data_IF_946442254636
#
_entry.id   IF_946442254636
#
_cell.length_a   1.000
_cell.length_b   1.000
_cell.length_c   1.000
_cell.angle_alpha   90.00
_cell.angle_beta   90.00
_cell.angle_gamma   90.00
#
_symmetry.space_group_name_H-M   'P 1'
#
loop_
_entity.id
_entity.type
_entity.pdbx_description
1 polymer ?
#
# COMPACT_ATOMS: atom_id res chain seq x y z
N UNK A 1 22.60 -26.81 24.61
CA UNK A 1 22.84 -25.53 24.08
C UNK A 1 22.43 -25.41 22.63
N UNK A 2 22.98 -26.47 21.83
CA UNK A 2 22.36 -26.53 20.27
C UNK A 2 20.83 -26.81 19.70
N UNK A 3 20.37 -27.74 20.65
CA UNK A 3 18.83 -27.39 20.82
C UNK A 3 18.05 -26.61 20.93
N UNK A 4 18.85 -25.94 21.98
CA UNK A 4 18.15 -24.54 22.61
C UNK A 4 18.38 -23.17 21.17
N UNK A 5 19.37 -23.56 20.52
CA UNK A 5 19.03 -23.14 19.53
C UNK A 5 18.62 -23.10 18.53
N UNK A 6 18.33 -24.15 17.91
CA UNK A 6 17.55 -24.75 16.55
C UNK A 6 16.36 -24.61 17.50
N UNK A 7 15.72 -24.75 18.39
CA UNK A 7 14.41 -24.12 18.61
C UNK A 7 14.36 -23.29 18.71
N UNK A 8 15.36 -22.14 19.05
CA UNK A 8 14.92 -20.30 18.68
C UNK A 8 14.72 -20.56 17.33
N UNK A 9 15.56 -20.87 16.59
CA UNK A 9 15.75 -20.55 14.61
C UNK A 9 14.14 -21.22 14.52
N UNK A 10 13.75 -22.36 14.86
CA UNK A 10 12.23 -22.56 14.53
C UNK A 10 11.21 -21.82 14.60
N UNK A 11 11.57 -21.32 15.93
CA UNK A 11 10.36 -20.34 16.82
C UNK A 11 10.08 -19.13 15.78
N UNK A 12 11.31 -18.75 15.28
CA UNK A 12 11.96 -17.18 14.61
C UNK A 12 11.22 -17.52 13.02
N UNK A 13 11.40 -18.60 12.45
CA UNK A 13 11.03 -18.57 10.97
C UNK A 13 9.20 -18.89 11.06
N UNK A 14 8.70 -20.06 12.63
CA UNK A 14 7.53 -19.86 12.07
C UNK A 14 6.61 -19.02 12.28
N UNK A 15 7.33 -17.85 13.41
CA UNK A 15 6.58 -16.21 13.80
C UNK A 15 6.70 -15.48 12.39
N UNK A 16 7.69 -15.52 11.42
CA UNK A 16 7.43 -14.80 10.18
C UNK A 16 7.38 -15.15 9.32
N UNK A 17 6.82 -16.78 9.07
CA UNK A 17 5.82 -17.32 8.69
C UNK A 17 4.26 -16.43 8.78
N UNK A 18 3.84 -16.96 10.01
CA UNK A 18 2.53 -16.05 10.40
C UNK A 18 2.50 -15.00 10.01
N UNK A 19 3.22 -13.93 9.94
CA UNK A 19 3.69 -12.58 10.19
C UNK A 19 3.08 -12.29 8.13
N UNK A 20 3.68 -12.86 7.99
CA UNK A 20 3.99 -13.24 6.67
C UNK A 20 2.12 -13.34 6.15
N UNK A 21 1.95 -14.72 6.28
CA UNK A 21 0.39 -15.05 6.00
C UNK A 21 -0.52 -13.86 6.33
N UNK A 22 -0.31 -13.11 7.40
CA UNK A 22 -1.18 -11.85 7.98
C UNK A 22 -0.57 -10.95 7.16
N UNK A 23 0.36 -10.79 6.36
CA UNK A 23 0.04 -9.43 5.65
C UNK A 23 -0.11 -9.85 4.60
N UNK A 24 -0.05 -10.90 3.82
CA UNK A 24 -0.86 -11.43 2.28
C UNK A 24 -2.00 -11.17 2.51
N UNK A 25 -3.20 -11.51 3.90
CA UNK A 25 -4.41 -11.59 4.06
C UNK A 25 -4.78 -10.20 3.81
N UNK A 26 -4.11 -9.39 4.25
CA UNK A 26 -4.36 -7.81 4.65
C UNK A 26 -4.47 -7.14 2.90
N UNK A 27 -3.29 -7.30 2.14
CA UNK A 27 -2.82 -6.95 1.10
C UNK A 27 -4.05 -7.30 0.46
N UNK A 28 -4.11 -8.73 0.38
CA UNK A 28 -5.07 -9.24 -0.39
C UNK A 28 -6.59 -8.39 -0.48
N UNK A 29 -7.12 -8.49 1.04
CA UNK A 29 -8.11 -7.19 1.50
C UNK A 29 -8.87 -6.32 0.73
N UNK A 30 -7.03 -5.65 0.70
CA UNK A 30 -6.65 -4.25 0.31
C UNK A 30 -7.32 -4.41 -1.43
N UNK A 31 -6.58 -5.01 -2.02
CA UNK A 31 -6.67 -5.28 -3.57
C UNK A 31 -8.15 -5.58 -4.34
N UNK A 32 -8.30 -6.22 -3.22
CA UNK A 32 -10.01 -6.69 -3.73
C UNK A 32 -10.88 -5.45 -3.51
N UNK A 33 -10.91 -4.77 -2.52
CA UNK A 33 -11.45 -3.78 -1.87
C UNK A 33 -11.68 -2.35 -2.75
N UNK A 34 -10.14 -1.86 -3.68
CA UNK A 34 -9.76 -1.48 -4.09
C UNK A 34 -9.99 -1.81 -5.57
N UNK A 35 -10.09 -2.62 -6.11
CA UNK A 35 -10.58 -3.43 -7.33
C UNK A 35 -11.87 -3.38 -7.87
N UNK A 36 -12.99 -3.51 -7.53
CA UNK A 36 -14.58 -3.00 -7.14
C UNK A 36 -14.35 -1.24 -8.09
N UNK A 37 -13.55 -0.66 -7.19
CA UNK A 37 -13.67 1.23 -7.51
C UNK A 37 -13.17 1.42 -8.47
N UNK A 38 -12.64 0.68 -9.26
CA UNK A 38 -12.08 0.85 -10.47
C UNK A 38 -12.98 0.75 -12.20
N UNK A 39 -14.16 0.28 -12.07
CA UNK A 39 -14.73 0.40 -12.80
C UNK A 39 -14.50 -0.56 -13.70
N UNK A 40 -13.48 -1.44 -13.80
CA UNK A 40 -12.99 -2.31 -15.13
C UNK A 40 -14.23 -3.07 -16.14
N UNK A 41 -14.02 -2.56 -16.93
CA UNK A 41 -15.60 -3.33 -17.83
C UNK A 41 -15.27 -4.96 -18.12
N UNK A 42 -16.06 -5.30 -18.30
CA UNK A 42 -16.10 -7.15 -18.17
C UNK A 42 -16.38 -6.88 -19.69
N UNK A 43 -15.04 -7.51 -20.60
CA UNK A 43 -15.28 -7.64 -21.86
C UNK A 43 -14.84 -9.18 -22.06
N UNK A 44 -15.68 -9.53 -23.32
CA UNK A 44 -15.34 -10.99 -24.08
C UNK A 44 -13.71 -10.70 -24.36
N UNK A 45 -12.90 -11.59 -23.80
CA UNK A 45 -11.90 -11.54 -24.58
C UNK A 45 -11.51 -11.60 -25.92
N UNK A 46 -12.47 -12.06 -26.88
CA UNK A 46 -12.64 -12.17 -28.35
C UNK A 46 -13.47 -11.04 -28.92
N UNK A 47 -13.52 -9.93 -27.95
CA UNK A 47 -14.84 -8.70 -28.67
C UNK A 47 -13.86 -7.76 -28.08
N UNK A 48 -12.46 -7.28 -27.17
CA UNK A 48 -12.18 -6.65 -26.84
C UNK A 48 -11.06 -6.03 -27.88
N UNK A 49 -11.14 -4.43 -27.98
CA UNK A 49 -10.45 -3.22 -28.75
C UNK A 49 -8.91 -3.11 -27.98
N UNK A 50 -8.12 -2.97 -29.13
CA UNK A 50 -6.99 -2.51 -28.85
C UNK A 50 -6.69 -1.40 -27.31
N UNK A 51 -7.87 0.02 -27.84
CA UNK A 51 -8.05 0.64 -26.90
C UNK A 51 -8.44 0.46 -25.74
N UNK A 52 -9.84 -0.52 -25.43
CA UNK A 52 -10.50 -0.99 -24.25
C UNK A 52 -9.36 -2.63 -23.74
N UNK A 53 -8.34 -2.79 -24.12
CA UNK A 53 -7.20 -3.27 -23.46
C UNK A 53 -6.19 -2.97 -23.15
N UNK A 54 -5.52 -1.58 -23.92
CA UNK A 54 -4.63 -0.50 -23.23
C UNK A 54 -5.56 -0.06 -21.80
N UNK A 55 -6.94 0.55 -22.06
CA UNK A 55 -7.63 0.88 -20.90
C UNK A 55 -7.61 -0.26 -19.70
N UNK A 56 -8.05 -1.23 -19.50
CA UNK A 56 -7.80 -2.44 -18.62
C UNK A 56 -6.37 -2.73 -18.14
N UNK A 57 -5.42 -2.43 -19.46
CA UNK A 57 -4.11 -3.20 -18.26
C UNK A 57 -3.76 -1.71 -17.90
N UNK A 58 -4.07 -0.31 -18.19
CA UNK A 58 -4.09 0.84 -17.60
C UNK A 58 -4.58 0.75 -16.26
N UNK A 59 -5.51 0.44 -15.86
CA UNK A 59 -6.79 0.15 -14.83
C UNK A 59 -5.87 -0.89 -14.07
N UNK A 60 -5.29 -1.73 -14.12
CA UNK A 60 -4.96 -3.01 -13.09
C UNK A 60 -3.26 -2.47 -12.43
N UNK A 61 -2.57 -2.23 -13.40
CA UNK A 61 -1.48 -1.25 -13.66
C UNK A 61 -1.36 -0.30 -11.93
N UNK A 62 -2.47 0.71 -11.97
CA UNK A 62 -2.82 1.70 -11.33
C UNK A 62 -2.70 0.57 -9.92
N UNK A 63 -3.74 -0.15 -9.54
CA UNK A 63 -4.48 -0.67 -8.85
C UNK A 63 -2.87 -1.32 -8.46
N UNK A 64 -1.94 -2.27 -8.89
CA UNK A 64 -0.84 -2.47 -8.38
C UNK A 64 -0.17 -1.36 -7.51
N UNK A 65 -0.21 -0.69 -8.17
CA UNK A 65 0.89 0.55 -7.38
C UNK A 65 -0.01 1.15 -6.72
N UNK A 66 -0.96 1.46 -6.45
CA UNK A 66 -1.55 2.46 -5.39
C UNK A 66 -1.44 1.22 -4.44
N UNK A 67 -1.79 -0.21 -4.39
CA UNK A 67 -2.01 -1.04 -3.26
C UNK A 67 -0.58 -1.48 -2.68
N UNK A 68 0.83 -1.40 -3.48
CA UNK A 68 2.00 -0.92 -3.27
C UNK A 68 2.53 0.00 -2.27
N UNK A 69 2.15 1.24 -2.73
CA UNK A 69 2.06 2.84 -2.46
C UNK A 69 1.62 2.95 -1.07
N UNK A 70 0.03 2.35 -0.84
CA UNK A 70 -0.35 2.01 0.53
C UNK A 70 0.64 1.45 2.08
N UNK A 71 0.85 -0.08 1.04
CA UNK A 71 1.49 -0.89 2.17
C UNK A 71 2.79 -0.41 2.33
N UNK A 72 3.35 0.45 1.92
CA UNK A 72 4.73 1.30 1.74
C UNK A 72 4.40 1.81 3.00
N UNK A 73 3.51 2.89 2.84
CA UNK A 73 2.74 3.92 3.69
C UNK A 73 2.48 3.19 5.22
N UNK A 74 2.20 2.05 5.49
CA UNK A 74 1.58 1.55 6.42
C UNK A 74 2.81 0.90 7.04
N UNK A 75 3.67 0.43 6.30
CA UNK A 75 4.67 -0.59 6.63
C UNK A 75 5.90 1.09 7.01
N UNK A 76 6.06 1.78 6.70
CA UNK A 76 7.40 3.26 7.08
C UNK A 76 6.90 3.78 8.22
N UNK A 77 5.39 3.75 8.49
CA UNK A 77 4.94 4.28 9.73
C UNK A 77 5.16 3.66 11.08
N UNK A 78 5.16 1.64 11.17
CA UNK A 78 5.76 1.23 11.97
C UNK A 78 6.85 0.74 11.91
N UNK A 79 7.58 1.26 10.82
CA UNK A 79 8.99 0.71 11.06
C UNK A 79 9.85 1.78 11.36
N UNK A 80 9.48 2.94 11.88
CA UNK A 80 9.96 3.75 11.90
C UNK A 80 10.23 5.04 11.03
N UNK A 81 10.60 4.31 9.76
CA UNK A 81 10.77 4.91 8.50
C UNK A 81 10.42 6.95 8.35
N UNK A 82 9.15 6.89 8.40
CA UNK A 82 8.39 8.00 8.38
C UNK A 82 8.68 8.91 9.75
N UNK A 83 9.13 8.82 10.68
CA UNK A 83 9.69 9.13 11.76
C UNK A 83 8.99 9.35 13.17
N UNK A 84 7.62 9.02 12.86
CA UNK A 84 6.38 8.77 13.47
C UNK A 84 5.42 8.04 13.79
N UNK A 85 5.37 7.47 14.65
CA UNK A 85 4.31 6.24 14.62
C UNK A 85 3.16 6.30 14.51
N UNK A 86 1.98 5.94 13.83
CA UNK A 86 0.41 6.62 12.67
C UNK A 86 0.26 7.36 12.75
N UNK A 87 1.89 8.07 12.25
CA UNK A 87 1.84 9.27 11.05
C UNK A 87 1.06 9.19 9.80
N UNK A 88 0.93 8.05 8.84
CA UNK A 88 0.02 8.19 7.95
C UNK A 88 -1.55 7.74 8.45
N UNK A 89 -2.03 6.75 9.23
CA UNK A 89 -3.28 6.49 9.75
C UNK A 89 -4.10 7.70 10.36
N UNK A 90 -3.06 8.65 11.15
CA UNK A 90 -3.83 9.41 11.58
C UNK A 90 -4.34 11.08 10.73
N UNK A 91 -2.94 10.99 9.24
CA UNK A 91 -3.20 11.78 8.42
C UNK A 91 -4.54 11.28 7.99
N UNK A 92 -4.95 10.36 7.13
CA UNK A 92 -5.98 9.73 6.14
C UNK A 92 -7.07 9.29 7.56
N UNK A 93 -7.28 9.55 9.08
CA UNK A 93 -8.34 9.61 9.89
C UNK A 93 -9.04 11.06 9.94
N UNK A 94 -8.48 12.23 9.16
CA UNK A 94 -8.80 13.31 9.32
C UNK A 94 -9.33 14.23 8.34
N UNK A 95 -9.51 13.05 7.24
CA UNK A 95 -9.83 13.20 6.27
C UNK A 95 -11.41 12.39 6.14
N UNK A 96 -12.24 12.98 5.99
CA UNK A 96 -13.47 12.68 5.04
C UNK A 96 -13.42 11.66 3.95
N UNK A 97 -14.07 10.75 4.17
CA UNK A 97 -14.22 9.68 3.06
C UNK A 97 -14.29 10.13 1.43
N UNK A 98 -14.91 11.24 1.21
CA UNK A 98 -15.06 12.21 -0.08
C UNK A 98 -13.72 12.74 -0.45
N UNK A 99 -13.05 13.23 1.03
CA UNK A 99 -11.63 13.90 0.42
C UNK A 99 -10.50 13.08 0.21
N UNK A 100 -10.89 11.81 0.54
CA UNK A 100 -9.36 10.42 1.33
C UNK A 100 -8.87 10.49 -0.29
N UNK A 101 -9.31 10.16 -1.50
CA UNK A 101 -8.69 10.34 -2.73
C UNK A 101 -7.92 11.58 -2.80
N UNK A 102 -8.47 12.75 -2.69
CA UNK A 102 -7.35 14.18 -2.80
C UNK A 102 -6.25 14.27 -2.13
N UNK A 103 -6.60 13.44 -0.51
CA UNK A 103 -5.74 13.40 0.61
C UNK A 103 -4.54 12.54 -0.08
N UNK A 104 -4.74 11.16 -0.39
CA UNK A 104 -3.92 10.37 -1.33
C UNK A 104 -2.97 11.28 -1.92
N UNK A 105 -3.77 11.47 -3.26
CA UNK A 105 -2.94 12.05 -4.22
C UNK A 105 -1.66 13.41 -3.69
N UNK A 106 -2.04 13.68 -2.81
CA UNK A 106 -1.51 15.02 -2.16
C UNK A 106 -0.06 14.53 -1.37
N UNK A 107 -0.32 13.45 -0.41
CA UNK A 107 0.22 12.63 0.17
C UNK A 107 1.67 12.21 -0.81
N UNK A 108 1.25 11.44 -2.12
CA UNK A 108 1.90 10.52 -2.86
C UNK A 108 3.16 11.50 -3.35
N UNK A 109 2.27 12.76 -3.71
CA UNK A 109 3.01 14.16 -4.68
C UNK A 109 4.32 14.42 -3.68
N UNK A 110 3.80 14.73 -2.10
CA UNK A 110 5.06 15.13 -0.89
C UNK A 110 5.96 14.23 -0.84
N UNK A 111 5.59 12.50 -1.05
CA UNK A 111 6.41 11.53 -0.84
C UNK A 111 7.28 11.67 -1.58
N UNK A 112 7.26 12.04 -2.71
CA UNK A 112 8.33 12.13 -4.08
C UNK A 112 8.68 13.55 -3.90
N UNK A 113 8.43 14.47 -3.60
CA UNK A 113 9.55 15.70 -3.60
C UNK A 113 10.30 15.56 -2.19
N UNK A 114 11.76 16.24 -2.86
CA UNK A 114 12.37 16.25 -2.09
C UNK A 114 12.22 18.18 -1.25
N UNK A 115 12.63 17.48 0.25
CA UNK A 115 12.43 18.61 1.56
C UNK A 115 12.25 20.06 0.73
N UNK A 116 13.94 20.44 0.06
CA UNK A 116 14.30 21.74 -0.56
C UNK A 116 13.13 22.46 -1.93
N UNK A 117 12.78 20.91 -1.97
CA UNK A 117 12.09 21.43 -3.47
C UNK A 117 10.39 21.89 -3.48
N UNK A 118 9.85 21.56 -1.76
CA UNK A 118 8.67 21.83 -1.58
C UNK A 118 8.18 23.33 -1.07
N UNK A 119 6.91 23.82 -1.44
CA UNK A 119 5.97 24.39 -1.35
C UNK A 119 6.21 24.74 0.48
N UNK A 120 7.15 26.47 0.25
CA UNK A 120 6.87 26.52 1.84
C UNK A 120 5.72 27.10 2.66
N UNK A 121 5.02 27.07 2.18
CA UNK A 121 3.43 26.88 2.67
C UNK A 121 2.64 25.57 2.99
N UNK A 122 3.52 24.72 2.46
CA UNK A 122 3.07 23.45 2.60
C UNK A 122 2.21 23.14 3.84
N UNK A 123 1.09 22.73 3.54
CA UNK A 123 0.25 22.21 5.23
C UNK A 123 1.03 21.33 6.07
N UNK A 124 0.91 21.38 7.18
CA UNK A 124 1.71 20.83 8.29
C UNK A 124 1.82 19.46 8.00
N UNK A 125 0.19 18.95 8.08
CA UNK A 125 -0.10 17.82 8.39
C UNK A 125 1.10 16.84 7.03
N UNK A 126 1.14 17.59 6.04
CA UNK A 126 1.66 16.69 4.91
C UNK A 126 3.43 17.15 4.86
N UNK A 127 3.92 18.63 4.96
CA UNK A 127 5.32 18.71 5.82
C UNK A 127 6.03 17.89 6.90
N UNK A 128 5.61 16.98 7.54
CA UNK A 128 5.64 16.13 8.63
C UNK A 128 6.54 15.00 7.75
N UNK A 129 5.98 14.68 6.69
CA UNK A 129 5.99 13.05 5.95
C UNK A 129 7.70 13.39 5.19
N UNK A 130 8.28 12.50 5.10
CA UNK A 130 9.86 12.86 4.94
C UNK A 130 9.93 12.74 3.28
N UNK A 131 10.69 12.55 2.21
CA UNK A 131 11.00 12.76 0.91
C UNK A 131 11.30 10.67 1.31
N UNK A 132 10.22 10.14 -0.08
CA UNK A 132 11.01 8.90 0.06
C UNK A 132 11.39 8.63 -1.46
N UNK A 133 12.72 8.51 -1.71
CA UNK A 133 14.16 8.36 -2.80
C UNK A 133 13.39 6.47 -3.37
N UNK A 134 13.28 6.69 -4.66
CA UNK A 134 13.83 5.60 -5.62
C UNK A 134 12.51 5.07 -6.39
N UNK A 135 11.73 6.35 -6.84
CA UNK A 135 10.51 5.96 -7.60
C UNK A 135 9.09 5.60 -7.13
N UNK A 136 8.85 4.95 -5.59
CA UNK A 136 7.56 4.28 -6.03
C UNK A 136 6.59 5.46 -5.86
N UNK A 137 6.98 6.66 -5.56
CA UNK A 137 5.58 7.62 -5.87
C UNK A 137 6.08 8.31 -7.04
N UNK A 138 6.86 8.46 -8.02
CA UNK A 138 6.97 9.37 -9.00
C UNK A 138 6.14 9.09 -10.60
N UNK A 139 5.65 8.02 -10.58
CA UNK A 139 4.49 7.92 -11.74
C UNK A 139 3.32 8.90 -11.26
N UNK A 140 2.70 9.56 -12.26
CA UNK A 140 1.83 10.64 -11.67
C UNK A 140 0.75 10.40 -12.79
N UNK A 141 0.83 9.23 -13.60
CA UNK A 141 -0.31 8.73 -14.43
C UNK A 141 -1.27 7.52 -14.07
N UNK A 142 -0.59 7.36 -12.85
CA UNK A 142 -1.46 6.14 -11.83
C UNK A 142 -3.10 7.04 -11.21
N UNK A 143 -3.82 6.01 -11.93
CA UNK A 143 -5.28 6.64 -11.56
C UNK A 143 -5.63 5.92 -10.14
N UNK A 144 -6.27 7.08 -9.26
CA UNK A 144 -6.88 6.12 -7.77
C UNK A 144 -8.34 6.82 -7.87
N UNK A 145 -8.92 5.99 -7.64
CA UNK A 145 -10.78 5.39 -7.59
C UNK A 145 -10.86 6.43 -6.05
N UNK A 146 -11.96 6.78 -5.94
CA UNK A 146 -12.65 7.24 -4.78
C UNK A 146 -12.37 6.39 -4.21
N UNK A 147 -11.96 6.70 -2.92
CA UNK A 147 -12.57 5.54 -1.68
C UNK A 147 -13.98 5.93 -0.83
N UNK A 148 -14.22 3.65 -0.46
CA UNK A 148 -15.81 3.94 0.25
C UNK A 148 -15.68 4.32 1.49
N UNK A 149 -16.45 4.33 2.77
CA UNK A 149 -16.31 4.35 3.85
C UNK A 149 -15.76 2.64 4.36
N UNK A 150 -15.84 1.78 3.78
CA UNK A 150 -15.45 0.16 4.08
C UNK A 150 -14.05 0.40 3.73
N UNK A 151 -13.32 1.34 2.63
CA UNK A 151 -12.20 1.10 2.31
C UNK A 151 -11.14 1.93 3.97
N UNK A 152 -11.95 2.82 3.58
CA UNK A 152 -11.35 3.65 4.56
C UNK A 152 -10.94 2.93 6.18
N UNK A 153 -12.32 2.15 6.69
CA UNK A 153 -12.30 1.71 7.82
C UNK A 153 -11.06 0.83 7.59
N UNK A 154 -11.16 -0.52 6.41
CA UNK A 154 -10.31 -1.00 6.47
C UNK A 154 -8.61 -0.96 6.52
N UNK A 155 -8.43 0.46 5.85
CA UNK A 155 -7.16 0.73 6.09
C UNK A 155 -6.63 1.11 7.65
N UNK A 156 -7.79 2.09 8.09
CA UNK A 156 -7.05 2.48 9.80
C UNK A 156 -7.81 1.26 10.49
N UNK A 157 -8.32 0.20 10.61
CA UNK A 157 -8.53 -0.73 11.47
C UNK A 157 -7.89 -1.81 10.93
N UNK A 158 -7.84 -2.85 10.02
CA UNK A 158 -7.56 -4.24 9.92
C UNK A 158 -5.88 -3.68 9.33
N UNK A 159 -5.98 -2.80 8.59
CA UNK A 159 -4.49 -2.70 7.82
C UNK A 159 -3.44 -1.59 8.78
N UNK A 160 -3.86 -0.96 9.91
CA UNK A 160 -2.96 -0.21 10.70
C UNK A 160 -3.29 -0.31 12.49
N UNK A 161 -4.23 -0.41 12.84
CA UNK A 161 -4.40 -0.69 14.45
C UNK A 161 -4.38 -2.08 14.57
N UNK A 162 -4.71 -3.07 14.22
CA UNK A 162 -4.81 -4.36 14.42
C UNK A 162 -3.39 -5.51 13.85
N UNK A 163 -2.20 -4.46 13.06
CA UNK A 163 -1.42 -5.56 12.64
C UNK A 163 -0.26 -4.19 12.54
N UNK A 164 0.79 -4.85 13.25
CA UNK A 164 2.49 -4.20 12.98
C UNK A 164 3.11 -4.88 12.09
N UNK A 165 3.12 -3.64 11.06
CA UNK A 165 4.00 -3.78 9.63
C UNK A 165 5.66 -4.30 9.99
N UNK A 166 6.55 -3.73 11.20
CA UNK A 166 7.67 -3.34 11.62
C UNK A 166 8.03 -5.23 11.71
N UNK A 167 7.10 -6.03 11.99
CA UNK A 167 7.74 -7.08 12.08
C UNK A 167 8.12 -8.20 10.91
N UNK A 168 7.64 -7.73 9.77
CA UNK A 168 7.72 -8.10 8.80
C UNK A 168 9.14 -7.34 7.73
N UNK A 169 10.20 -8.88 7.86
CA UNK A 169 11.52 -8.00 7.12
C UNK A 169 11.64 -7.99 5.82
N UNK A 170 12.45 -6.78 5.12
CA UNK A 170 12.64 -6.38 3.79
C UNK A 170 12.76 -7.73 2.68
N UNK A 171 12.98 -8.60 3.31
CA UNK A 171 12.77 -10.19 2.29
C UNK A 171 11.53 -10.08 2.29
N UNK A 172 10.51 -10.68 3.09
CA UNK A 172 9.08 -11.08 3.82
C UNK A 172 8.47 -10.22 2.80
N UNK A 173 8.85 -8.36 2.79
CA UNK A 173 7.37 -7.49 2.30
C UNK A 173 8.05 -7.38 0.87
N UNK A 174 9.41 -8.18 0.14
CA UNK A 174 8.91 -8.03 -0.85
C UNK A 174 8.36 -9.42 -1.59
N UNK A 175 8.72 -10.46 -0.97
CA UNK A 175 8.21 -12.06 -1.22
C UNK A 175 6.40 -11.55 -1.12
N UNK A 176 5.88 -10.72 -0.39
CA UNK A 176 4.70 -10.59 -0.08
C UNK A 176 3.41 -10.05 -1.42
N UNK A 177 4.29 -8.74 -1.63
CA UNK A 177 4.14 -8.24 -2.74
C UNK A 177 4.26 -9.34 -4.11
N UNK A 178 4.96 -9.49 -4.08
CA UNK A 178 5.12 -10.53 -5.35
C UNK A 178 4.14 -11.63 -5.31
N UNK A 179 3.91 -12.61 -4.34
CA UNK A 179 3.23 -13.52 -4.51
C UNK A 179 1.78 -12.82 -4.36
N UNK A 180 1.05 -11.66 -3.74
CA UNK A 180 -0.75 -11.53 -3.89
C UNK A 180 -0.78 -10.23 -5.36
N UNK A 181 0.24 -9.79 -5.47
CA UNK A 181 0.11 -8.76 -6.63
C UNK A 181 0.63 -9.16 -7.87
N UNK A 182 1.25 -9.97 -8.36
CA UNK A 182 1.64 -10.52 -9.55
C UNK A 182 0.58 -11.02 -9.97
N UNK A 183 -0.27 -10.82 -11.14
CA UNK A 183 -1.39 -11.53 -12.00
C UNK A 183 -1.23 -12.82 -12.12
N UNK A 184 0.61 -13.16 -12.66
CA UNK A 184 0.82 -15.03 -12.41
C UNK A 184 0.34 -15.23 -11.41
N UNK A 185 0.48 -15.47 -10.07
CA UNK A 185 0.61 -15.95 -9.25
C UNK A 185 -0.80 -16.12 -8.36
N UNK A 186 -1.74 -14.83 -9.00
CA UNK A 186 -2.83 -14.86 -8.55
C UNK A 186 -4.45 -15.32 -9.78
N UNK A 187 -4.00 -16.47 -10.17
CA UNK A 187 -4.87 -17.23 -10.59
C UNK A 187 -6.05 -17.88 -9.36
#
# INVERSE_FOLDING_TARGET
>A
LLDILIKKDVQKISHEMEVSIKAGDIVGLLYEAFLTQYKIPEVKAKEETIEQKEKREHKLKSLNALCVRIVFCLYAEDAGIFGKRNIFHDYLKAYEVKDCRRALLELFKVLDTPVSERDEYLEEDLAQFPYVNGGLFSDETIEIPPLTEEIKELLLTKASEDFDWSDISPTIFGAVFESTLNPETRR
#
